data_IF_157543402520
#
_entry.id   IF_157543402520
#
_cell.length_a   1.000
_cell.length_b   1.000
_cell.length_c   1.000
_cell.angle_alpha   90.00
_cell.angle_beta   90.00
_cell.angle_gamma   90.00
#
_symmetry.space_group_name_H-M   'P 1'
#
loop_
_entity.id
_entity.type
_entity.pdbx_description
1 polymer ?
#
# COMPACT_ATOMS: atom_id res chain seq x y z
N UNK A 1 0.54 16.83 14.58
CA UNK A 1 -0.17 17.00 13.34
C UNK A 1 0.43 17.65 12.24
N UNK A 2 1.39 17.44 11.54
CA UNK A 2 1.85 18.44 10.40
C UNK A 2 1.16 18.08 9.09
N UNK A 3 1.00 19.31 8.73
CA UNK A 3 -0.06 19.38 7.43
C UNK A 3 0.94 20.11 6.34
N UNK A 4 1.66 19.46 5.67
CA UNK A 4 1.97 20.29 4.55
C UNK A 4 0.63 20.44 3.37
N UNK A 5 0.52 21.91 3.31
CA UNK A 5 -0.16 22.26 2.24
C UNK A 5 0.95 22.31 1.00
N UNK A 6 0.46 22.22 -0.41
CA UNK A 6 1.64 22.60 -1.55
C UNK A 6 0.19 23.40 -2.10
N UNK A 7 0.36 24.31 -2.69
CA UNK A 7 -0.37 25.43 -3.46
C UNK A 7 0.39 25.65 -5.15
N UNK A 8 -0.43 25.19 -5.75
CA UNK A 8 0.61 24.89 -7.42
C UNK A 8 0.92 25.90 -7.99
N UNK A 9 1.11 25.92 -9.15
CA UNK A 9 2.43 26.56 -9.60
C UNK A 9 2.80 27.95 -9.74
N UNK A 10 3.56 28.53 -9.31
CA UNK A 10 4.13 29.96 -9.40
C UNK A 10 5.53 30.04 -9.17
N UNK A 11 6.43 30.04 -10.34
CA UNK A 11 7.60 30.20 -10.55
C UNK A 11 7.88 31.60 -10.31
N UNK A 12 8.02 32.09 -8.58
CA UNK A 12 8.28 33.68 -8.67
C UNK A 12 9.63 33.29 -7.70
N UNK A 13 10.50 34.48 -8.63
CA UNK A 13 11.96 34.23 -8.48
C UNK A 13 11.57 35.20 -6.54
N UNK A 14 11.83 34.10 -5.65
CA UNK A 14 12.26 34.83 -4.32
C UNK A 14 13.23 35.41 -3.64
N UNK A 15 13.24 36.58 -3.54
CA UNK A 15 14.40 37.48 -2.98
C UNK A 15 15.46 37.15 -2.13
N UNK A 16 16.47 37.05 -2.15
CA UNK A 16 17.26 36.42 -1.21
C UNK A 16 17.08 37.16 -0.12
N UNK A 17 17.78 36.47 1.40
CA UNK A 17 18.81 36.42 2.23
C UNK A 17 17.65 37.61 2.64
N UNK A 18 16.74 37.15 4.02
CA UNK A 18 16.65 36.90 5.29
C UNK A 18 17.24 36.70 6.17
N UNK A 19 18.21 37.30 7.03
CA UNK A 19 19.33 36.41 7.93
C UNK A 19 18.29 35.90 8.54
N UNK A 20 19.12 34.58 9.04
CA UNK A 20 18.74 33.77 9.66
C UNK A 20 18.38 33.56 10.86
N UNK A 21 17.86 34.14 11.70
CA UNK A 21 17.71 34.18 13.47
C UNK A 21 18.10 32.96 13.59
N UNK A 22 19.13 32.70 14.59
CA UNK A 22 19.56 30.98 15.49
C UNK A 22 18.37 30.72 15.35
N UNK A 23 18.12 29.42 14.79
CA UNK A 23 16.62 28.64 15.19
C UNK A 23 16.75 28.59 17.02
N UNK A 24 15.04 28.73 17.22
CA UNK A 24 14.98 28.95 18.86
C UNK A 24 15.25 27.43 19.28
N UNK A 25 15.97 27.07 19.96
CA UNK A 25 15.85 25.75 20.73
C UNK A 25 14.50 25.15 21.18
N UNK A 26 14.14 24.02 21.30
CA UNK A 26 13.14 23.22 21.11
C UNK A 26 12.27 23.30 22.44
N UNK A 27 10.86 24.07 22.08
CA UNK A 27 10.46 24.30 23.51
C UNK A 27 10.04 23.35 24.67
N UNK A 28 9.93 24.51 25.72
CA UNK A 28 9.85 23.94 27.04
C UNK A 28 9.30 22.50 27.35
N UNK A 29 8.15 22.42 26.58
CA UNK A 29 7.17 21.46 26.88
C UNK A 29 7.46 20.33 26.10
N UNK A 30 8.10 20.47 24.89
CA UNK A 30 8.68 19.18 23.81
C UNK A 30 10.18 19.10 24.32
N UNK A 31 10.77 19.83 24.89
CA UNK A 31 12.03 19.50 26.04
C UNK A 31 11.46 18.21 27.07
N UNK A 32 10.64 19.17 27.77
CA UNK A 32 10.07 17.54 28.70
C UNK A 32 9.65 16.59 28.15
N UNK A 33 9.12 16.06 27.24
CA UNK A 33 8.68 15.15 26.85
C UNK A 33 9.70 14.47 25.75
N UNK A 34 10.14 15.20 25.05
CA UNK A 34 11.58 14.38 24.02
C UNK A 34 12.53 13.52 25.66
N UNK A 35 12.96 14.31 26.53
CA UNK A 35 13.95 14.17 27.68
C UNK A 35 13.27 13.26 28.72
N UNK A 36 12.06 13.42 28.87
CA UNK A 36 11.23 11.88 29.42
C UNK A 36 11.08 10.88 28.89
N UNK A 37 11.36 10.98 27.40
CA UNK A 37 10.84 9.32 26.70
C UNK A 37 12.65 8.83 26.29
N UNK A 38 13.89 9.84 26.61
CA UNK A 38 15.06 9.46 26.44
C UNK A 38 15.61 9.66 25.31
N UNK A 39 15.13 10.10 24.27
CA UNK A 39 15.03 10.43 22.85
C UNK A 39 16.10 11.20 22.27
N UNK A 40 16.76 10.38 21.48
CA UNK A 40 18.11 10.81 20.96
C UNK A 40 18.08 11.58 19.97
N UNK A 41 19.01 12.99 20.29
CA UNK A 41 18.79 14.26 19.51
C UNK A 41 18.50 14.64 17.97
N UNK A 42 19.23 13.13 17.55
CA UNK A 42 19.35 12.58 16.00
C UNK A 42 17.74 12.41 15.56
N UNK A 43 16.82 11.67 16.50
CA UNK A 43 16.05 10.19 16.78
C UNK A 43 14.75 11.53 16.26
N UNK A 44 14.61 12.76 16.20
CA UNK A 44 13.63 13.52 15.99
C UNK A 44 13.71 14.76 14.83
N UNK A 45 12.98 15.63 14.45
CA UNK A 45 12.76 16.34 13.36
C UNK A 45 11.72 17.68 13.73
N UNK A 46 11.45 18.32 13.89
CA UNK A 46 10.56 19.10 13.71
C UNK A 46 10.96 20.59 12.66
N UNK A 47 9.58 21.10 11.95
CA UNK A 47 9.70 21.55 11.20
C UNK A 47 8.23 22.42 11.42
N UNK A 48 7.92 23.43 11.53
CA UNK A 48 6.69 24.51 12.02
C UNK A 48 6.94 25.44 11.47
N UNK A 49 6.11 26.08 10.20
CA UNK A 49 5.67 27.23 9.58
C UNK A 49 4.59 27.47 9.25
N UNK A 50 4.39 29.21 9.35
CA UNK A 50 3.09 30.16 8.87
C UNK A 50 2.84 29.50 7.28
N UNK A 51 1.55 29.16 7.59
CA UNK A 51 0.87 28.65 6.07
C UNK A 51 0.57 29.81 5.66
N UNK A 52 0.65 30.74 5.26
CA UNK A 52 0.08 32.06 4.88
C UNK A 52 1.45 32.42 3.91
N UNK A 53 2.57 32.73 4.94
CA UNK A 53 3.43 33.29 4.67
C UNK A 53 5.02 32.00 4.13
N UNK A 54 4.83 31.51 4.69
CA UNK A 54 5.95 30.15 4.71
C UNK A 54 7.24 30.33 5.56
N UNK A 55 6.88 31.15 6.35
CA UNK A 55 8.05 32.10 7.51
C UNK A 55 7.85 30.61 8.76
N UNK A 56 9.35 30.39 8.60
CA UNK A 56 9.75 29.14 10.10
C UNK A 56 9.94 29.45 11.11
N UNK A 57 9.02 29.26 11.75
CA UNK A 57 8.36 29.53 13.50
C UNK A 57 9.50 28.32 13.89
N UNK A 58 9.80 27.21 13.39
CA UNK A 58 10.59 26.18 14.40
C UNK A 58 11.21 25.95 13.24
N UNK A 59 12.64 25.07 13.23
CA UNK A 59 13.34 24.50 12.49
C UNK A 59 13.92 23.60 13.77
N UNK A 60 14.11 22.21 13.47
CA UNK A 60 14.69 21.39 14.59
C UNK A 60 15.08 20.47 13.81
N UNK A 61 16.52 19.77 13.14
CA UNK A 61 16.75 18.52 12.49
C UNK A 61 15.92 18.19 11.03
N UNK A 62 15.47 19.65 10.71
CA UNK A 62 14.31 19.49 9.46
C UNK A 62 15.25 18.74 8.00
N UNK A 63 16.32 19.04 7.95
CA UNK A 63 17.20 18.40 6.66
C UNK A 63 17.69 17.06 7.30
N UNK A 64 17.31 16.58 8.32
CA UNK A 64 17.89 15.34 8.60
C UNK A 64 17.05 13.92 7.91
N UNK A 65 17.66 13.24 7.09
CA UNK A 65 17.01 12.08 7.20
C UNK A 65 16.58 11.32 7.85
N UNK A 66 15.15 11.01 8.25
CA UNK A 66 14.75 10.25 9.36
C UNK A 66 13.82 9.18 8.32
N UNK A 67 13.32 8.12 8.95
CA UNK A 67 12.43 7.08 8.26
C UNK A 67 10.97 7.69 8.43
N UNK A 68 10.04 7.87 7.37
CA UNK A 68 9.00 8.36 7.57
C UNK A 68 7.61 7.58 8.00
N UNK A 69 8.29 6.40 7.99
CA UNK A 69 7.30 5.16 8.18
C UNK A 69 6.00 5.33 7.06
N UNK A 70 4.86 5.01 7.85
CA UNK A 70 3.72 5.34 6.83
C UNK A 70 3.31 6.89 6.65
N UNK A 71 3.70 7.52 7.51
CA UNK A 71 3.99 9.19 6.41
C UNK A 71 4.33 8.84 4.68
N UNK A 72 5.12 7.98 4.80
CA UNK A 72 5.71 8.23 3.21
C UNK A 72 3.81 7.85 2.50
N UNK A 73 2.91 7.31 2.67
CA UNK A 73 2.30 7.14 1.96
C UNK A 73 1.54 8.19 1.65
N UNK A 74 1.95 9.40 1.90
CA UNK A 74 0.94 10.73 1.49
C UNK A 74 1.71 11.36 0.46
N UNK A 75 3.09 11.46 0.81
CA UNK A 75 3.84 11.23 -1.13
C UNK A 75 3.88 10.69 -2.35
N UNK A 76 3.30 9.15 -1.74
CA UNK A 76 3.05 7.86 -2.27
C UNK A 76 1.65 8.06 -3.45
N UNK A 77 0.75 8.57 -2.62
CA UNK A 77 -0.57 8.95 -2.99
C UNK A 77 -0.66 10.17 -3.75
N UNK A 78 0.22 11.08 -3.41
CA UNK A 78 -0.08 12.52 -4.41
C UNK A 78 1.03 12.10 -5.61
N UNK A 79 1.50 11.59 -5.64
CA UNK A 79 2.55 11.19 -7.01
C UNK A 79 1.69 10.37 -7.98
N UNK A 80 1.03 9.24 -7.04
CA UNK A 80 -0.03 8.26 -7.80
C UNK A 80 -1.30 9.30 -8.73
N UNK A 81 -2.11 10.15 -7.78
CA UNK A 81 -2.91 10.86 -8.43
C UNK A 81 -2.25 11.89 -9.08
N UNK A 82 -1.20 12.35 -9.49
CA UNK A 82 -0.20 13.14 -10.18
C UNK A 82 -0.22 12.57 -11.81
N UNK A 83 0.21 11.36 -11.40
CA UNK A 83 0.56 10.29 -12.56
C UNK A 83 -0.56 9.92 -12.89
N UNK A 84 -1.71 9.08 -12.18
CA UNK A 84 -2.87 8.52 -12.54
C UNK A 84 -4.01 9.06 -12.72
N UNK A 85 -4.17 9.80 -12.36
CA UNK A 85 -5.18 10.62 -11.95
C UNK A 85 -6.52 10.02 -11.00
N UNK A 86 -7.11 10.98 -10.50
CA UNK A 86 -8.23 10.50 -9.53
C UNK A 86 -9.21 9.33 -10.36
N UNK A 87 -9.45 9.37 -11.48
CA UNK A 87 -10.07 8.42 -12.04
C UNK A 87 -9.49 7.00 -12.57
N UNK A 88 -8.31 7.08 -12.21
CA UNK A 88 -7.47 5.46 -12.51
C UNK A 88 -7.89 4.41 -11.36
N UNK A 89 -8.40 3.52 -12.12
CA UNK A 89 -9.07 2.06 -11.86
C UNK A 89 -8.07 0.58 -12.04
N UNK A 90 -7.75 -0.09 -11.29
CA UNK A 90 -6.83 -1.32 -11.73
C UNK A 90 -7.99 -2.31 -12.40
N UNK A 91 -7.04 -3.16 -12.63
CA UNK A 91 -7.99 -4.16 -14.01
C UNK A 91 -7.09 -5.57 -13.73
N UNK A 92 -7.88 -5.87 -13.30
CA UNK A 92 -7.87 -8.25 -13.96
C UNK A 92 -8.63 -8.56 -14.54
N UNK A 93 -7.96 -8.88 -15.87
CA UNK A 93 -8.54 -9.42 -16.84
C UNK A 93 -8.62 -10.81 -16.99
N UNK A 94 -9.75 -11.28 -17.99
CA UNK A 94 -10.10 -12.90 -17.83
C UNK A 94 -10.03 -13.01 -19.73
N UNK A 95 -9.23 -13.65 -19.80
CA UNK A 95 -9.22 -14.37 -21.35
C UNK A 95 -9.88 -16.00 -21.25
N UNK A 96 -10.97 -16.56 -22.40
CA UNK A 96 -10.47 -17.40 -22.78
C UNK A 96 -10.11 -17.77 -23.93
N UNK A 97 -9.30 -19.12 -23.54
CA UNK A 97 -8.49 -19.32 -24.35
C UNK A 97 -8.75 -20.84 -25.09
N UNK A 98 -9.98 -20.57 -25.62
CA UNK A 98 -11.02 -21.54 -26.53
C UNK A 98 -11.97 -21.14 -26.74
N UNK A 99 -13.18 -22.07 -27.51
CA UNK A 99 -14.22 -22.15 -27.77
C UNK A 99 -14.90 -22.03 -26.66
N UNK A 100 -16.55 -21.64 -26.88
CA UNK A 100 -17.51 -22.01 -25.82
C UNK A 100 -18.65 -22.86 -26.15
N UNK A 101 -18.23 -24.45 -25.82
CA UNK A 101 -19.49 -24.92 -26.43
C UNK A 101 -20.57 -25.69 -25.15
N UNK A 102 -21.86 -25.72 -24.93
CA UNK A 102 -22.77 -26.12 -24.22
C UNK A 102 -22.60 -25.42 -22.33
N UNK A 103 -21.46 -24.44 -22.65
CA UNK A 103 -21.29 -23.80 -21.28
C UNK A 103 -19.80 -24.14 -20.60
N UNK A 104 -19.02 -24.81 -21.53
CA UNK A 104 -18.00 -25.17 -21.25
C UNK A 104 -17.26 -24.37 -22.57
N UNK A 105 -15.87 -24.45 -21.81
CA UNK A 105 -14.62 -23.68 -22.40
C UNK A 105 -13.68 -24.61 -22.21
N UNK A 106 -13.81 -24.74 -24.15
CA UNK A 106 -13.25 -26.01 -24.17
C UNK A 106 -11.29 -25.40 -24.57
N UNK A 107 -10.78 -25.39 -23.20
CA UNK A 107 -9.06 -24.48 -23.15
C UNK A 107 -9.44 -24.65 -22.21
N UNK A 108 -7.63 -23.14 -21.74
CA UNK A 108 -7.80 -22.70 -20.25
C UNK A 108 -8.50 -21.45 -20.75
N UNK A 109 -8.26 -20.99 -19.41
CA UNK A 109 -8.78 -19.43 -18.58
C UNK A 109 -7.25 -18.76 -17.99
N UNK A 110 -6.75 -17.69 -18.42
CA UNK A 110 -5.83 -16.78 -18.69
C UNK A 110 -6.57 -15.76 -17.48
N UNK A 111 -6.22 -15.68 -16.59
CA UNK A 111 -6.03 -14.31 -15.46
C UNK A 111 -5.41 -13.53 -15.34
N UNK A 112 -5.09 -12.18 -15.67
CA UNK A 112 -4.07 -11.48 -15.83
C UNK A 112 -4.37 -10.67 -14.83
N UNK A 113 -3.19 -10.17 -13.76
CA UNK A 113 -2.95 -8.97 -13.00
C UNK A 113 -2.96 -7.88 -13.66
N UNK A 114 -3.56 -6.84 -13.57
CA UNK A 114 -2.98 -5.00 -13.31
C UNK A 114 -2.37 -4.37 -12.42
N UNK A 115 -2.23 -5.63 -11.09
CA UNK A 115 -1.63 -5.26 -10.19
C UNK A 115 -2.67 -4.52 -8.56
N UNK A 116 -3.77 -4.91 -8.95
CA UNK A 116 -5.12 -4.44 -7.85
C UNK A 116 -4.80 -4.72 -6.52
N UNK A 117 -4.30 -3.84 -5.73
CA UNK A 117 -3.93 -4.21 -4.31
C UNK A 117 -5.17 -4.68 -3.55
N UNK A 118 -6.85 -4.58 -4.07
CA UNK A 118 -7.67 -4.82 -3.37
C UNK A 118 -8.58 -5.88 -4.11
N UNK A 119 -8.08 -6.58 -4.56
CA UNK A 119 -8.86 -7.59 -5.41
C UNK A 119 -8.82 -8.91 -4.17
N UNK A 120 -10.21 -8.69 -3.40
CA UNK A 120 -10.63 -9.09 -2.31
C UNK A 120 -11.79 -10.53 -2.70
N UNK A 121 -12.11 -11.45 -2.27
CA UNK A 121 -13.27 -12.38 -2.44
C UNK A 121 -14.59 -12.33 -2.76
N UNK A 122 -15.08 -10.59 -2.48
CA UNK A 122 -16.12 -10.32 -3.51
C UNK A 122 -15.61 -10.33 -4.85
N UNK A 123 -15.04 -9.56 -4.92
CA UNK A 123 -14.28 -9.23 -7.03
C UNK A 123 -13.97 -10.19 -7.35
N UNK A 124 -13.33 -11.40 -6.70
CA UNK A 124 -13.19 -12.83 -7.38
C UNK A 124 -14.38 -13.54 -7.87
N UNK A 125 -15.13 -13.34 -6.25
CA UNK A 125 -16.94 -13.95 -6.65
C UNK A 125 -17.75 -12.88 -8.15
N UNK A 126 -17.55 -11.95 -8.22
CA UNK A 126 -18.01 -11.15 -9.23
C UNK A 126 -17.59 -11.44 -10.33
N UNK A 127 -15.81 -11.51 -10.86
CA UNK A 127 -15.43 -12.11 -11.62
C UNK A 127 -16.24 -13.41 -12.34
N UNK A 128 -16.06 -14.65 -11.65
CA UNK A 128 -16.54 -15.74 -11.56
C UNK A 128 -18.39 -15.41 -12.40
N UNK A 129 -18.66 -14.79 -11.21
CA UNK A 129 -20.43 -14.32 -11.78
C UNK A 129 -20.41 -13.89 -13.54
N UNK A 130 -19.43 -12.78 -13.66
CA UNK A 130 -19.27 -12.31 -15.02
C UNK A 130 -19.01 -13.48 -16.45
N UNK A 131 -18.41 -14.61 -15.43
CA UNK A 131 -17.95 -15.65 -16.64
C UNK A 131 -19.34 -16.59 -17.27
N UNK A 132 -20.14 -16.52 -15.82
CA UNK A 132 -21.21 -17.64 -15.77
C UNK A 132 -21.93 -16.62 -16.69
N UNK A 133 -22.44 -15.00 -16.40
CA UNK A 133 -23.41 -14.19 -17.11
C UNK A 133 -22.70 -14.41 -19.32
N UNK A 134 -21.24 -14.52 -19.63
CA UNK A 134 -20.95 -14.81 -20.75
C UNK A 134 -21.27 -16.03 -21.31
N UNK A 135 -22.04 -17.44 -20.68
CA UNK A 135 -22.12 -18.60 -20.48
C UNK A 135 -21.28 -19.51 -20.42
N UNK A 136 -19.92 -19.23 -19.61
CA UNK A 136 -19.04 -20.08 -19.07
C UNK A 136 -19.29 -20.48 -18.12
N UNK A 137 -19.73 -21.95 -17.63
CA UNK A 137 -19.99 -22.47 -16.17
C UNK A 137 -19.11 -23.93 -16.02
N UNK A 138 -18.23 -24.14 -17.06
CA UNK A 138 -17.29 -25.35 -16.63
C UNK A 138 -15.79 -24.74 -18.03
N UNK A 139 -14.51 -25.18 -17.35
CA UNK A 139 -13.95 -24.85 -17.82
C UNK A 139 -13.26 -26.34 -18.03
N UNK A 140 -12.11 -26.55 -18.89
CA UNK A 140 -12.04 -28.18 -19.65
C UNK A 140 -10.52 -28.01 -19.60
N UNK A 141 -9.79 -26.69 -20.01
CA UNK A 141 -8.06 -26.75 -19.47
C UNK A 141 -8.10 -26.54 -17.99
N UNK A 142 -6.92 -25.59 -17.86
CA UNK A 142 -6.29 -24.91 -16.94
C UNK A 142 -6.31 -23.46 -16.53
N UNK A 143 -6.45 -23.33 -15.47
CA UNK A 143 -6.18 -21.62 -14.61
C UNK A 143 -4.93 -21.44 -15.10
N UNK A 144 -4.81 -20.55 -15.98
CA UNK A 144 -3.38 -20.01 -16.02
C UNK A 144 -3.29 -18.40 -15.60
N UNK A 145 -2.38 -18.18 -15.03
CA UNK A 145 -2.23 -16.98 -14.04
C UNK A 145 -1.18 -15.88 -14.99
N UNK A 146 -1.29 -15.05 -15.27
CA UNK A 146 -0.41 -14.16 -15.80
C UNK A 146 0.35 -12.91 -14.32
N UNK A 147 1.09 -13.17 -14.12
CA UNK A 147 1.79 -11.69 -13.30
C UNK A 147 2.88 -10.96 -13.95
N UNK A 148 2.95 -10.86 -14.74
CA UNK A 148 4.01 -10.06 -15.76
C UNK A 148 4.00 -9.52 -15.73
N UNK A 149 2.91 -7.96 -15.04
CA UNK A 149 2.51 -6.57 -15.04
C UNK A 149 3.66 -6.32 -14.46
N UNK A 150 3.96 -6.73 -13.50
CA UNK A 150 4.96 -6.53 -12.38
C UNK A 150 6.40 -7.11 -12.78
N UNK A 151 7.21 -6.10 -12.68
CA UNK A 151 9.46 -6.47 -12.28
C UNK A 151 9.38 -7.30 -11.27
N UNK A 152 9.74 -8.49 -11.18
CA UNK A 152 9.94 -9.22 -10.42
C UNK A 152 10.78 -8.87 -9.48
N UNK A 153 11.09 -7.57 -9.65
CA UNK A 153 13.01 -7.58 -8.77
C UNK A 153 12.78 -6.96 -7.02
N UNK A 154 11.61 -7.23 -6.54
CA UNK A 154 11.34 -7.01 -5.31
C UNK A 154 11.91 -8.68 -4.78
N UNK A 155 12.71 -8.63 -3.54
CA UNK A 155 13.54 -9.92 -2.87
C UNK A 155 12.95 -9.86 -1.50
N UNK A 156 12.93 -11.18 -0.18
CA UNK A 156 12.61 -10.89 1.03
C UNK A 156 13.52 -10.24 1.54
N UNK A 157 15.12 -10.08 1.07
CA UNK A 157 15.92 -8.97 1.75
C UNK A 157 15.61 -8.05 2.09
N UNK A 158 14.34 -7.26 1.23
CA UNK A 158 14.06 -5.91 1.25
C UNK A 158 12.73 -5.68 2.59
N UNK A 159 12.45 -7.14 3.79
CA UNK A 159 11.50 -6.60 4.49
C UNK A 159 11.52 -5.61 5.47
N UNK A 160 10.85 -4.79 6.08
CA UNK A 160 10.86 -3.76 6.78
C UNK A 160 11.63 -3.83 8.55
N UNK A 161 11.09 -5.28 8.73
CA UNK A 161 11.31 -5.57 10.28
C UNK A 161 11.29 -7.34 10.42
N UNK A 162 12.03 -8.06 9.48
CA UNK A 162 12.54 -9.53 9.36
C UNK A 162 10.81 -10.11 10.21
N UNK A 163 9.67 -9.65 10.02
CA UNK A 163 8.51 -9.88 9.94
C UNK A 163 7.52 -10.67 9.02
N UNK A 164 7.85 -11.90 8.75
CA UNK A 164 7.57 -12.67 7.45
C UNK A 164 6.10 -12.90 7.29
N UNK A 165 5.42 -13.29 8.39
CA UNK A 165 4.06 -13.43 8.56
C UNK A 165 3.20 -12.39 8.83
N UNK A 166 3.71 -10.87 8.47
CA UNK A 166 2.72 -9.79 8.55
C UNK A 166 2.52 -9.47 7.00
N UNK A 167 1.06 -9.32 6.84
CA UNK A 167 0.51 -8.85 6.03
C UNK A 167 0.89 -7.49 5.07
N UNK A 168 1.80 -6.80 5.76
CA UNK A 168 1.82 -5.22 5.14
C UNK A 168 3.79 -6.12 4.41
N UNK A 169 4.24 -7.02 4.58
CA UNK A 169 5.35 -7.45 4.21
C UNK A 169 5.21 -8.56 3.07
N UNK A 170 3.99 -8.60 2.78
CA UNK A 170 3.70 -9.64 1.70
C UNK A 170 4.48 -8.92 0.73
N UNK A 171 4.70 -9.64 -0.73
CA UNK A 171 5.87 -9.23 -1.64
C UNK A 171 5.05 -8.95 -2.64
N UNK A 172 4.87 -7.48 -3.34
CA UNK A 172 4.30 -7.34 -4.73
C UNK A 172 3.91 -8.42 -5.74
N UNK A 173 2.93 -8.40 -6.25
CA UNK A 173 2.48 -9.37 -7.29
C UNK A 173 0.90 -8.56 -7.98
N UNK A 174 1.45 -9.30 -9.17
CA UNK A 174 0.49 -8.01 -10.46
C UNK A 174 -1.17 -8.84 -9.82
N UNK A 175 -0.97 -10.40 -9.16
CA UNK A 175 -2.05 -10.62 -8.81
C UNK A 175 -2.53 -11.45 -7.52
N UNK A 176 -2.06 -10.53 -7.02
CA UNK A 176 -2.44 -10.80 -4.92
C UNK A 176 -4.28 -10.97 -4.93
N UNK A 177 -4.39 -11.41 -4.17
CA UNK A 177 -5.75 -11.74 -3.88
C UNK A 177 -6.12 -11.69 -2.43
N UNK A 178 -6.79 -11.00 -1.70
CA UNK A 178 -7.11 -10.82 -0.26
C UNK A 178 -6.11 -11.10 0.58
N UNK A 179 -5.05 -9.59 0.40
CA UNK A 179 -3.96 -9.50 0.48
C UNK A 179 -3.11 -10.75 0.94
N UNK A 180 -2.82 -11.86 0.19
CA UNK A 180 -2.25 -13.34 0.60
C UNK A 180 -2.38 -13.39 1.83
N UNK A 181 -3.20 -13.00 2.84
CA UNK A 181 -3.16 -13.16 4.00
C UNK A 181 -5.09 -14.28 4.13
N UNK A 182 -4.60 -15.20 5.01
CA UNK A 182 -5.78 -16.31 5.51
C UNK A 182 -5.54 -16.33 7.08
N UNK A 183 -7.24 -16.50 7.10
CA UNK A 183 -7.43 -16.77 8.62
C UNK A 183 -8.18 -18.08 9.08
N UNK A 184 -7.31 -18.27 9.85
CA UNK A 184 -7.20 -19.97 10.58
C UNK A 184 -8.28 -19.75 11.71
N UNK A 185 -8.86 -20.46 12.17
CA UNK A 185 -10.09 -20.99 13.16
C UNK A 185 -9.68 -22.15 13.62
N UNK A 186 -9.44 -21.58 15.42
CA UNK A 186 -9.09 -22.98 15.57
C UNK A 186 -10.25 -23.35 16.94
N UNK A 187 -10.85 -24.22 16.63
CA UNK A 187 -12.05 -24.68 17.66
C UNK A 187 -12.10 -26.14 18.41
N UNK A 188 -11.93 -26.57 19.77
CA UNK A 188 -12.01 -27.88 20.40
C UNK A 188 -13.41 -28.67 19.43
N UNK A 189 -12.93 -29.97 19.05
CA UNK A 189 -13.54 -30.84 18.55
C UNK A 189 -14.18 -31.04 19.95
N UNK A 190 -15.58 -31.73 19.14
CA UNK A 190 -16.97 -32.30 20.27
C UNK A 190 -16.26 -33.43 21.20
N UNK A 191 -15.13 -34.21 20.84
CA UNK A 191 -14.50 -35.35 21.46
C UNK A 191 -13.48 -34.87 22.61
N UNK A 192 -13.36 -34.11 22.86
CA UNK A 192 -12.38 -32.65 23.73
C UNK A 192 -10.97 -33.43 23.03
N UNK A 193 -10.38 -34.16 22.38
CA UNK A 193 -9.48 -34.45 21.56
C UNK A 193 -8.24 -33.99 21.03
N UNK A 194 -9.29 -33.56 19.99
CA UNK A 194 -8.53 -32.45 18.57
C UNK A 194 -9.04 -31.50 18.56
N UNK A 195 -8.79 -30.78 17.74
CA UNK A 195 -8.57 -29.18 16.88
C UNK A 195 -9.35 -29.64 15.93
N UNK A 196 -10.46 -28.31 15.46
CA UNK A 196 -10.64 -28.18 14.05
C UNK A 196 -10.16 -27.22 13.93
N UNK A 197 -10.11 -27.33 12.73
CA UNK A 197 -8.76 -26.25 12.29
C UNK A 197 -9.72 -25.93 10.57
N UNK A 198 -10.48 -24.44 10.52
CA UNK A 198 -11.18 -23.92 9.48
C UNK A 198 -9.69 -22.66 8.86
N UNK A 199 -9.96 -22.58 7.28
CA UNK A 199 -9.53 -21.58 7.12
C UNK A 199 -10.52 -20.29 6.06
N UNK A 200 -10.31 -19.46 6.43
CA UNK A 200 -10.76 -18.54 5.37
C UNK A 200 -9.67 -17.62 4.71
N UNK A 201 -10.29 -17.45 3.08
CA UNK A 201 -9.40 -16.52 3.14
C UNK A 201 -9.60 -15.37 2.78
#
# INVERSE_FOLDING_TARGET
IAAALFTGPGIGLLPAALAQEAAPGLPSRLQVVVSGHKLPADSYGFLVQEAQSGATVLDINSATPLNPASTMKLLTTLAALEQLGPAFNWHTDLYALGPVHDGTLAGDLLVRGGGDPYLLEDQVRNMLKALQRQGITRISGDLVLDTSYFDAGVTEDQLIDNQEDRAYNVLPNALMSNFQAVTFYFRPAADGKHVEVSADP
#
